data_IF_484975519587
#
_entry.id   IF_484975519587
#
_cell.length_a   1.000
_cell.length_b   1.000
_cell.length_c   1.000
_cell.angle_alpha   90.00
_cell.angle_beta   90.00
_cell.angle_gamma   90.00
#
_symmetry.space_group_name_H-M   'P 1'
#
loop_
_entity.id
_entity.type
_entity.pdbx_description
1 polymer ?
#
# COMPACT_ATOMS: atom_id res chain seq x y z
N UNK A 1 -4.60 -75.83 -11.36
CA UNK A 1 -5.12 -75.09 -9.57
C UNK A 1 -5.96 -74.07 -10.07
N UNK A 2 -6.96 -73.68 -10.33
CA UNK A 2 -8.16 -72.41 -10.65
C UNK A 2 -7.50 -71.43 -9.91
N UNK A 3 -7.47 -70.42 -10.22
CA UNK A 3 -7.98 -68.63 -10.24
C UNK A 3 -8.06 -67.64 -11.00
N UNK A 4 -9.26 -68.14 -11.77
CA UNK A 4 -10.22 -66.72 -11.53
C UNK A 4 -10.13 -65.39 -11.45
N UNK A 5 -11.07 -64.75 -12.22
CA UNK A 5 -11.45 -63.71 -13.29
C UNK A 5 -12.22 -62.57 -12.27
N UNK A 6 -11.67 -61.25 -12.76
CA UNK A 6 -12.90 -59.75 -12.88
C UNK A 6 -12.30 -59.36 -11.48
N UNK A 7 -12.80 -57.77 -11.22
CA UNK A 7 -13.54 -56.91 -12.68
C UNK A 7 -13.02 -55.74 -12.42
N UNK A 8 -12.88 -54.80 -13.18
CA UNK A 8 -13.19 -53.33 -13.49
C UNK A 8 -13.85 -52.58 -12.32
N UNK A 9 -12.94 -51.91 -11.63
CA UNK A 9 -13.77 -50.70 -10.71
C UNK A 9 -13.28 -49.10 -11.41
N UNK A 10 -14.13 -48.49 -12.38
CA UNK A 10 -14.37 -47.40 -12.91
C UNK A 10 -14.49 -46.20 -11.00
N UNK A 11 -13.91 -46.42 -10.48
CA UNK A 11 -13.84 -44.81 -9.65
C UNK A 11 -13.95 -43.66 -10.06
N UNK A 12 -14.58 -43.20 -10.50
CA UNK A 12 -15.10 -41.60 -10.49
C UNK A 12 -14.97 -40.75 -9.83
N UNK A 13 -13.78 -39.84 -9.37
CA UNK A 13 -13.97 -38.83 -8.22
C UNK A 13 -14.28 -37.83 -8.50
N UNK A 14 -15.80 -37.70 -8.62
CA UNK A 14 -16.34 -36.07 -8.72
C UNK A 14 -15.85 -35.30 -8.22
N UNK A 15 -15.29 -33.97 -8.64
CA UNK A 15 -14.58 -32.74 -7.85
C UNK A 15 -15.73 -32.40 -7.34
N UNK A 16 -15.34 -31.79 -5.56
CA UNK A 16 -15.22 -30.48 -5.34
C UNK A 16 -13.78 -29.18 -5.66
N UNK A 17 -13.69 -29.00 -6.49
CA UNK A 17 -12.70 -27.80 -6.35
C UNK A 17 -13.67 -26.70 -5.64
N UNK A 18 -13.38 -26.45 -3.79
CA UNK A 18 -13.99 -25.07 -3.68
C UNK A 18 -12.43 -23.99 -3.74
N UNK A 19 -13.43 -22.80 -4.58
CA UNK A 19 -12.87 -21.72 -4.63
C UNK A 19 -12.50 -21.31 -3.52
N UNK A 20 -11.09 -21.40 -2.59
CA UNK A 20 -11.09 -20.91 -1.49
C UNK A 20 -10.68 -19.30 -2.16
N UNK A 21 -11.38 -18.29 -1.61
CA UNK A 21 -11.90 -17.05 -1.72
C UNK A 21 -10.80 -16.40 -0.85
N UNK A 22 -9.51 -16.49 -1.17
CA UNK A 22 -8.52 -16.17 -0.43
C UNK A 22 -8.27 -14.38 0.09
N UNK A 23 -8.92 -14.18 0.89
CA UNK A 23 -8.90 -12.73 1.65
C UNK A 23 -7.55 -12.24 2.15
N UNK A 24 -6.96 -11.15 1.44
CA UNK A 24 -5.64 -10.80 1.78
C UNK A 24 -5.71 -10.81 3.38
N UNK A 25 -5.06 -10.98 4.04
CA UNK A 25 -4.94 -11.08 5.17
C UNK A 25 -3.25 -10.22 5.66
N UNK A 26 -3.80 -8.90 5.88
CA UNK A 26 -2.52 -7.78 6.40
C UNK A 26 -1.57 -7.77 7.02
N UNK A 27 -0.91 -9.27 6.97
CA UNK A 27 -0.14 -9.46 7.74
C UNK A 27 1.33 -10.40 7.27
N UNK A 28 1.19 -10.55 5.74
CA UNK A 28 2.08 -11.25 5.27
C UNK A 28 3.42 -10.42 5.09
N UNK A 29 4.11 -9.66 5.68
CA UNK A 29 5.51 -9.21 5.51
C UNK A 29 6.38 -10.02 5.16
N UNK A 30 6.82 -10.60 4.04
CA UNK A 30 7.95 -10.88 3.09
C UNK A 30 9.05 -10.06 3.19
N UNK A 31 9.92 -11.08 4.33
CA UNK A 31 11.55 -9.96 4.15
C UNK A 31 12.56 -10.53 3.22
N UNK A 32 12.76 -8.74 3.11
CA UNK A 32 14.00 -8.65 2.25
C UNK A 32 13.69 -8.00 0.45
N UNK A 33 13.05 -7.08 0.37
CA UNK A 33 13.69 -5.75 -0.37
C UNK A 33 13.65 -4.81 -0.06
N UNK A 34 14.20 -3.87 -0.50
CA UNK A 34 14.64 -2.25 -0.09
C UNK A 34 13.53 -1.54 0.78
N UNK A 35 12.43 -2.08 1.35
CA UNK A 35 11.38 -1.80 1.77
C UNK A 35 11.68 -0.18 2.49
N UNK A 36 10.59 1.04 1.74
CA UNK A 36 10.42 2.11 2.10
C UNK A 36 9.34 1.73 3.32
N UNK A 37 9.95 2.01 4.70
CA UNK A 37 9.63 1.97 5.99
C UNK A 37 7.73 3.14 6.06
N UNK A 38 7.14 2.42 6.44
CA UNK A 38 5.70 3.05 6.48
C UNK A 38 5.79 4.59 7.10
N UNK A 39 4.98 4.97 6.64
CA UNK A 39 4.39 6.17 7.52
C UNK A 39 4.37 6.70 8.67
N UNK A 40 4.05 5.37 9.60
CA UNK A 40 3.84 5.80 10.80
C UNK A 40 5.35 5.16 11.56
N UNK A 41 5.43 4.33 11.35
CA UNK A 41 7.42 4.01 11.24
C UNK A 41 8.24 5.33 11.13
N UNK A 42 7.87 6.31 9.97
CA UNK A 42 8.54 6.99 9.80
C UNK A 42 8.39 8.68 10.78
N UNK A 43 7.00 7.79 11.63
CA UNK A 43 6.60 9.41 12.80
C UNK A 43 5.31 10.36 12.22
N UNK A 44 5.36 9.88 10.93
CA UNK A 44 4.28 10.40 10.66
C UNK A 44 2.79 9.31 10.55
N UNK A 45 2.04 10.95 10.88
CA UNK A 45 0.07 9.98 10.69
C UNK A 45 -0.50 9.63 9.69
N UNK A 46 -0.41 8.77 9.02
CA UNK A 46 -1.14 8.58 7.67
C UNK A 46 -2.41 8.82 7.61
N UNK A 47 -3.61 9.49 7.24
CA UNK A 47 -4.79 9.66 7.05
C UNK A 47 -5.27 8.60 6.22
N UNK A 48 -4.85 8.93 4.79
CA UNK A 48 -5.46 8.21 3.41
C UNK A 48 -4.90 8.12 2.42
N UNK A 49 -4.96 7.56 0.97
CA UNK A 49 -4.24 7.62 0.19
C UNK A 49 -4.65 8.97 -0.95
N UNK A 50 -3.68 9.43 -1.46
CA UNK A 50 -3.65 10.93 -2.21
C UNK A 50 -3.11 10.72 -3.66
N UNK A 51 -3.70 11.35 -4.49
CA UNK A 51 -5.18 11.76 -4.90
C UNK A 51 -6.49 10.22 -4.51
N UNK A 52 -6.06 9.48 -5.23
CA UNK A 52 -6.81 8.36 -5.76
C UNK A 52 -6.75 7.06 -4.31
N UNK A 53 -7.10 5.80 -3.57
CA UNK A 53 -7.45 5.11 -3.07
C UNK A 53 -6.23 4.24 -3.66
N UNK A 54 -5.66 4.11 -4.69
CA UNK A 54 -4.89 3.45 -5.28
C UNK A 54 -3.44 4.21 -5.46
N UNK A 55 -3.19 5.56 -4.73
CA UNK A 55 -1.96 6.41 -4.81
C UNK A 55 -1.09 5.86 -3.83
N UNK A 56 0.36 6.33 -4.25
CA UNK A 56 1.29 5.97 -3.20
C UNK A 56 1.69 6.83 -2.15
N UNK A 57 1.20 8.06 -2.64
CA UNK A 57 1.07 9.65 -1.73
C UNK A 57 0.06 9.49 -0.69
N UNK A 58 0.05 9.53 1.01
CA UNK A 58 -0.67 9.93 1.65
C UNK A 58 -1.01 10.88 2.36
N UNK A 59 -2.66 11.25 2.43
CA UNK A 59 -2.64 12.49 3.29
C UNK A 59 -2.21 12.37 4.80
N UNK A 60 -1.31 13.27 5.34
CA UNK A 60 -0.45 13.09 6.51
C UNK A 60 -0.90 14.23 7.36
N UNK A 61 -1.23 13.57 8.58
CA UNK A 61 -2.19 14.73 10.13
C UNK A 61 -1.09 14.81 10.80
N UNK A 62 -1.48 15.30 11.98
CA UNK A 62 -0.74 16.05 12.57
C UNK A 62 0.25 14.93 13.69
N UNK A 63 1.34 15.30 13.44
CA UNK A 63 2.59 14.58 14.93
C UNK A 63 3.86 15.23 14.79
N UNK A 64 4.10 14.84 16.13
CA UNK A 64 5.52 15.89 16.05
C UNK A 64 6.03 16.14 14.88
N UNK A 65 6.64 15.44 14.05
CA UNK A 65 6.97 15.30 12.80
C UNK A 65 6.64 16.98 11.67
N UNK A 66 5.50 16.97 11.85
CA UNK A 66 4.32 17.79 10.82
C UNK A 66 3.85 18.77 11.41
N UNK A 67 3.66 19.47 12.77
CA UNK A 67 3.18 20.36 13.09
C UNK A 67 3.67 21.97 12.64
N UNK A 68 4.68 21.50 12.47
CA UNK A 68 4.98 22.85 11.68
C UNK A 68 4.58 23.05 10.54
N UNK A 69 4.13 22.36 8.95
CA UNK A 69 3.61 22.49 8.11
C UNK A 69 2.06 22.13 7.83
N UNK A 70 1.53 21.90 8.86
CA UNK A 70 0.10 22.20 8.72
C UNK A 70 -0.27 23.36 8.56
N UNK A 71 -1.13 23.77 7.70
CA UNK A 71 -1.95 25.39 7.24
C UNK A 71 -3.27 24.63 6.80
N UNK A 72 -4.29 25.85 7.24
CA UNK A 72 -5.40 25.59 6.99
C UNK A 72 -6.10 25.60 5.74
N UNK A 73 -5.17 26.46 4.92
CA UNK A 73 -5.19 27.10 3.06
C UNK A 73 -4.56 25.49 2.42
N UNK A 74 -4.38 24.38 3.12
CA UNK A 74 -2.97 23.39 2.03
C UNK A 74 -3.38 22.03 2.71
N UNK A 75 -3.59 20.77 2.03
CA UNK A 75 -3.33 19.69 2.69
C UNK A 75 -1.91 19.08 2.34
N UNK A 76 -1.77 18.81 3.84
CA UNK A 76 -0.16 18.31 3.74
C UNK A 76 -0.47 16.90 3.23
N UNK A 77 0.35 16.63 2.47
CA UNK A 77 0.78 15.04 2.10
C UNK A 77 2.25 14.16 1.97
N UNK A 78 2.43 13.19 1.93
CA UNK A 78 3.50 12.34 1.86
C UNK A 78 3.79 11.40 1.27
N UNK A 79 4.74 11.46 0.46
CA UNK A 79 4.94 10.87 -0.84
C UNK A 79 6.14 9.80 -0.42
N UNK A 80 6.54 8.33 -0.47
CA UNK A 80 7.87 7.75 -0.41
C UNK A 80 8.94 8.20 -1.50
N UNK A 81 9.85 8.45 -1.00
CA UNK A 81 10.96 9.41 -1.24
C UNK A 81 11.53 8.96 -3.26
N UNK A 82 11.40 7.40 -2.95
CA UNK A 82 11.43 6.98 -4.24
C UNK A 82 10.70 6.87 -4.91
N UNK A 83 9.40 7.38 -4.78
CA UNK A 83 8.21 7.60 -6.11
C UNK A 83 8.16 9.22 -6.24
N UNK A 84 9.30 9.27 -7.45
CA UNK A 84 9.78 10.71 -7.88
C UNK A 84 8.70 10.93 -8.91
N UNK A 85 8.06 10.19 -9.48
CA UNK A 85 6.76 10.17 -10.50
C UNK A 85 5.50 11.04 -9.90
N UNK A 86 5.48 10.01 -8.62
CA UNK A 86 3.84 10.74 -7.82
C UNK A 86 4.25 12.19 -7.55
N UNK A 87 5.61 12.32 -6.91
CA UNK A 87 6.29 13.52 -6.47
C UNK A 87 5.95 15.04 -7.27
N UNK A 88 6.75 14.27 -8.76
CA UNK A 88 6.60 15.30 -9.85
C UNK A 88 5.13 15.60 -10.25
N UNK A 89 4.10 14.57 -9.86
CA UNK A 89 2.92 14.79 -11.02
C UNK A 89 2.47 15.98 -9.56
N UNK A 90 2.32 15.50 -7.99
CA UNK A 90 1.98 16.52 -7.40
C UNK A 90 2.72 18.52 -7.50
N UNK A 91 3.45 18.16 -7.68
CA UNK A 91 4.08 19.47 -8.47
C UNK A 91 3.95 20.19 -8.98
N UNK A 92 3.62 19.64 -10.11
CA UNK A 92 3.13 20.53 -11.96
C UNK A 92 1.54 20.59 -11.12
N UNK A 93 1.17 19.66 -10.77
CA UNK A 93 -0.69 20.49 -10.06
C UNK A 93 -0.45 21.63 -9.08
N UNK A 94 0.74 22.03 -8.30
CA UNK A 94 0.99 23.21 -7.59
C UNK A 94 1.15 22.72 -6.39
N UNK A 95 1.75 21.28 -6.04
CA UNK A 95 2.14 21.25 -4.73
C UNK A 95 3.40 22.22 -4.43
N UNK A 96 4.26 22.09 -3.21
CA UNK A 96 5.49 22.12 -2.92
C UNK A 96 6.16 21.65 -1.54
N UNK A 97 7.09 21.08 -2.26
CA UNK A 97 8.00 20.71 -0.96
C UNK A 97 8.28 21.19 0.01
N UNK A 98 7.88 20.63 1.14
CA UNK A 98 8.28 21.50 2.27
C UNK A 98 9.12 20.80 3.37
N UNK A 99 8.98 19.29 3.47
CA UNK A 99 10.15 18.89 4.15
C UNK A 99 10.57 17.36 3.92
N UNK A 100 11.66 17.01 4.60
CA UNK A 100 11.64 15.36 4.20
C UNK A 100 11.90 14.59 5.48
N UNK A 101 10.95 13.91 5.62
CA UNK A 101 11.26 12.81 6.88
C UNK A 101 11.73 11.28 6.62
N UNK A 102 13.06 11.28 6.53
CA UNK A 102 13.41 9.67 6.69
C UNK A 102 13.17 9.38 5.04
N UNK A 103 12.82 8.33 4.56
CA UNK A 103 12.24 8.09 3.60
C UNK A 103 11.10 8.76 2.59
N UNK A 104 10.35 9.66 3.23
CA UNK A 104 9.24 10.32 2.86
C UNK A 104 9.21 11.74 2.81
N UNK A 105 8.98 12.57 1.64
CA UNK A 105 9.07 13.93 1.24
C UNK A 105 7.75 14.14 1.44
N UNK A 106 7.97 15.27 2.41
CA UNK A 106 6.32 16.16 2.53
C UNK A 106 6.08 17.01 1.70
N UNK A 107 4.65 17.11 0.86
CA UNK A 107 4.42 18.14 0.16
C UNK A 107 3.11 18.77 0.74
N UNK A 108 2.88 20.31 0.72
CA UNK A 108 1.87 21.07 0.75
C UNK A 108 1.29 21.39 -0.67
N UNK A 109 0.02 20.68 -0.74
CA UNK A 109 -0.82 21.19 -1.57
C UNK A 109 -1.85 22.12 -1.36
N UNK A 110 -1.86 23.12 -1.96
CA UNK A 110 -3.21 24.41 -1.87
C UNK A 110 -4.26 24.16 -2.29
N UNK A 111 -5.45 24.02 -1.37
CA UNK A 111 -6.54 24.01 -1.38
C UNK A 111 -7.07 25.23 -2.77
N UNK A 112 -7.81 24.91 -4.01
CA UNK A 112 -8.21 25.07 -4.97
C UNK A 112 -9.65 25.28 -4.95
#
# INVERSE_FOLDING_TARGET
MHTTYKPLIFLACLGLTGCVMSEPSANDADPATGQVTSASDAGLYAVRPYPDPGSVCQVIGESDATREFLDDAALLIGCPTQQRSAIADRMNEGARVVAQVRQWTLLSVPMR
#
